data_IF_186689004958
#
_entry.id   IF_186689004958
#
_cell.length_a   1.000
_cell.length_b   1.000
_cell.length_c   1.000
_cell.angle_alpha   90.00
_cell.angle_beta   90.00
_cell.angle_gamma   90.00
#
_symmetry.space_group_name_H-M   'P 1'
#
loop_
_entity.id
_entity.type
_entity.pdbx_description
1 polymer ?
#
# COMPACT_ATOMS: atom_id res chain seq x y z
N UNK A 1 2.89 6.88 -13.32
CA UNK A 1 3.01 5.86 -13.68
C UNK A 1 5.14 5.63 -13.48
N UNK A 2 5.62 5.03 -12.45
CA UNK A 2 7.15 4.75 -12.23
C UNK A 2 7.48 3.49 -12.47
N UNK A 3 8.74 3.57 -13.28
CA UNK A 3 9.30 2.34 -13.32
C UNK A 3 11.00 2.22 -13.36
N UNK A 4 11.38 1.72 -12.07
CA UNK A 4 12.48 1.32 -11.32
C UNK A 4 13.35 0.62 -11.52
N UNK A 5 14.36 1.08 -12.65
CA UNK A 5 15.70 0.71 -12.88
C UNK A 5 17.00 0.29 -11.43
N UNK A 6 16.92 1.23 -10.98
CA UNK A 6 17.50 1.90 -9.96
C UNK A 6 17.23 0.54 -8.51
N UNK A 7 18.38 0.62 -7.40
CA UNK A 7 18.18 -0.35 -6.35
C UNK A 7 17.52 0.35 -5.53
N UNK A 8 17.06 1.43 -5.16
CA UNK A 8 16.93 2.28 -4.11
C UNK A 8 15.87 3.74 -4.43
N UNK A 9 14.47 3.65 -4.15
CA UNK A 9 13.95 5.05 -4.62
C UNK A 9 12.71 5.10 -3.97
N UNK A 10 12.43 6.65 -3.90
CA UNK A 10 11.29 7.27 -3.19
C UNK A 10 10.24 7.61 -3.55
N UNK A 11 9.05 7.55 -3.96
CA UNK A 11 7.87 8.27 -5.08
C UNK A 11 7.01 9.33 -3.88
N UNK A 12 7.22 10.20 -3.92
CA UNK A 12 5.66 11.53 -2.99
C UNK A 12 5.02 12.21 -4.67
N UNK A 13 4.08 11.90 -3.84
CA UNK A 13 2.72 12.73 -4.96
C UNK A 13 2.27 13.54 -3.80
N UNK A 14 1.49 15.03 -3.75
CA UNK A 14 1.41 15.40 -3.32
C UNK A 14 -0.16 16.70 -4.57
N UNK A 15 -1.24 16.52 -4.04
CA UNK A 15 -2.16 17.41 -4.84
C UNK A 15 -3.62 17.34 -3.96
N UNK A 16 -4.53 17.13 -4.47
CA UNK A 16 -5.69 17.29 -4.48
C UNK A 16 -6.47 15.98 -4.85
N UNK A 17 -5.94 15.34 -5.86
CA UNK A 17 -5.85 13.92 -6.41
C UNK A 17 -4.37 13.28 -6.85
N UNK A 18 -3.98 12.34 -6.26
CA UNK A 18 -2.81 11.93 -6.20
C UNK A 18 -2.56 10.52 -6.45
N UNK A 19 -2.17 10.16 -7.72
CA UNK A 19 -2.44 8.82 -8.22
C UNK A 19 -0.54 8.12 -8.10
N UNK A 20 -0.48 7.50 -7.93
CA UNK A 20 0.66 6.83 -7.59
C UNK A 20 0.58 5.27 -8.11
N UNK A 21 1.16 5.24 -9.31
CA UNK A 21 1.82 4.17 -10.09
C UNK A 21 2.62 3.42 -10.42
N UNK A 22 3.32 2.11 -9.58
CA UNK A 22 4.54 1.68 -9.49
C UNK A 22 4.89 0.33 -9.69
N UNK A 23 5.87 0.31 -10.77
CA UNK A 23 6.24 -1.26 -11.30
C UNK A 23 7.89 -1.27 -11.15
N UNK A 24 7.86 -2.40 -10.01
CA UNK A 24 9.58 -2.49 -9.89
C UNK A 24 9.40 -3.96 -9.67
N UNK A 25 10.26 -4.89 -10.39
CA UNK A 25 11.12 -6.15 -10.49
C UNK A 25 12.13 -5.93 -9.55
N UNK A 26 13.49 -5.87 -9.26
CA UNK A 26 14.18 -6.16 -8.68
C UNK A 26 15.61 -5.00 -7.90
N UNK A 27 15.24 -2.64 -6.25
CA UNK A 27 14.32 -1.84 -5.38
C UNK A 27 13.80 -2.35 -4.45
N UNK A 28 14.69 -1.56 -3.24
CA UNK A 28 13.93 -1.61 -2.41
C UNK A 28 13.33 -0.01 -2.33
N UNK A 29 11.65 0.14 -1.72
CA UNK A 29 11.15 1.30 -1.96
C UNK A 29 10.37 1.85 -1.36
N UNK A 30 10.06 3.11 -0.90
CA UNK A 30 8.84 3.47 -0.39
C UNK A 30 7.52 4.98 -1.64
N UNK A 31 6.48 4.60 -1.37
CA UNK A 31 5.38 5.31 -1.67
C UNK A 31 5.20 6.62 -1.21
N UNK A 32 4.88 7.85 -1.19
CA UNK A 32 4.20 8.76 -0.40
C UNK A 32 3.46 9.43 -1.01
N UNK A 33 1.72 8.84 -0.79
CA UNK A 33 0.61 9.96 -1.38
C UNK A 33 0.16 10.66 -0.79
N UNK A 34 -0.14 11.70 -0.71
CA UNK A 34 -1.12 12.86 -0.09
C UNK A 34 -2.10 13.58 -0.74
N UNK A 35 -3.42 13.75 -0.68
CA UNK A 35 -4.37 14.05 -1.20
C UNK A 35 -5.36 14.05 -0.18
N UNK A 36 -6.37 14.61 -1.35
CA UNK A 36 -8.12 14.73 -0.81
C UNK A 36 -8.59 13.25 -1.20
N UNK A 37 -7.97 13.30 -2.59
CA UNK A 37 -8.54 11.63 -2.65
C UNK A 37 -7.12 10.85 -3.30
N UNK A 38 -6.68 10.12 -2.77
CA UNK A 38 -5.22 9.24 -2.94
C UNK A 38 -5.71 8.06 -3.17
N UNK A 39 -4.79 7.44 -4.45
CA UNK A 39 -4.64 6.30 -5.33
C UNK A 39 -2.98 5.80 -5.05
N UNK A 40 -2.86 4.41 -4.61
CA UNK A 40 -1.53 3.83 -4.94
C UNK A 40 -2.03 2.28 -5.58
N UNK A 41 -1.18 2.03 -6.97
CA UNK A 41 -1.23 0.99 -6.72
C UNK A 41 0.03 0.44 -7.41
N UNK A 42 0.52 -0.81 -6.76
CA UNK A 42 1.67 -1.11 -6.55
C UNK A 42 1.96 -2.65 -6.81
N UNK A 43 2.94 -2.91 -8.12
CA UNK A 43 2.80 -3.99 -8.65
C UNK A 43 4.55 -4.87 -8.34
N UNK A 44 4.64 -5.34 -7.48
CA UNK A 44 6.33 -5.58 -7.73
C UNK A 44 6.81 -7.16 -6.98
N UNK A 45 6.85 -8.25 -7.89
CA UNK A 45 7.28 -9.46 -7.72
C UNK A 45 7.76 -10.08 -6.22
N UNK A 46 9.18 -9.45 -5.85
CA UNK A 46 10.34 -10.08 -5.33
C UNK A 46 11.47 -8.89 -3.81
N UNK A 47 10.14 -8.54 -3.70
CA UNK A 47 11.03 -6.77 -2.65
C UNK A 47 10.09 -6.91 -0.99
N UNK A 48 11.27 -6.03 -0.25
CA UNK A 48 10.59 -4.88 0.84
C UNK A 48 10.13 -3.46 0.48
N UNK A 49 9.29 -3.12 0.87
CA UNK A 49 8.53 -1.74 0.45
C UNK A 49 7.82 -1.32 1.47
N UNK A 50 7.55 0.15 1.89
CA UNK A 50 6.24 0.89 2.80
C UNK A 50 5.62 1.34 1.63
N UNK A 51 4.01 1.36 2.36
CA UNK A 51 3.42 2.19 1.13
C UNK A 51 2.85 3.31 2.16
N UNK A 52 2.57 4.54 2.10
CA UNK A 52 2.08 5.62 3.15
C UNK A 52 1.18 6.65 1.94
N UNK A 53 -0.09 6.67 2.50
CA UNK A 53 -1.38 6.75 2.02
C UNK A 53 -2.29 8.23 2.89
N UNK A 54 -2.17 9.15 2.82
CA UNK A 54 -2.83 10.29 3.67
C UNK A 54 -4.11 11.01 2.91
N UNK A 55 -4.88 10.91 3.09
CA UNK A 55 -5.86 11.19 2.49
C UNK A 55 -7.96 11.02 2.73
N UNK A 56 -8.39 11.93 2.55
CA UNK A 56 -10.34 11.58 3.13
C UNK A 56 -10.95 10.74 2.41
N UNK A 57 -10.17 10.17 1.10
CA UNK A 57 -10.19 8.97 0.46
C UNK A 57 -8.95 8.52 0.41
N UNK A 58 -8.43 7.83 0.97
CA UNK A 58 -7.25 6.86 0.16
C UNK A 58 -7.39 5.00 -0.41
N UNK A 59 -6.79 4.88 -0.84
CA UNK A 59 -6.51 3.49 -1.47
C UNK A 59 -5.31 3.24 -2.26
N UNK A 60 -5.29 1.85 -1.16
CA UNK A 60 -3.92 1.15 -1.27
C UNK A 60 -4.63 -0.33 -2.24
N UNK A 61 -3.91 -0.46 -3.88
CA UNK A 61 -3.78 -1.98 -4.48
C UNK A 61 -2.77 -2.59 -4.25
N UNK A 62 -1.91 -3.33 -4.20
CA UNK A 62 -0.42 -4.16 -3.99
C UNK A 62 -0.84 -5.72 -4.13
N UNK A 63 0.35 -5.82 -5.53
CA UNK A 63 0.08 -7.30 -5.87
C UNK A 63 1.62 -7.46 -6.14
N UNK A 64 1.95 -8.81 -4.72
CA UNK A 64 3.44 -9.36 -4.12
C UNK A 64 3.14 -10.36 -5.07
N UNK A 65 4.52 -11.46 -5.24
CA UNK A 65 4.48 -12.90 -4.99
C UNK A 65 5.39 -13.03 -3.56
N UNK A 66 6.65 -12.36 -3.58
CA UNK A 66 7.38 -12.94 -2.23
C UNK A 66 7.60 -11.49 -1.59
N UNK A 67 7.68 -11.81 0.04
CA UNK A 67 8.55 -10.95 1.01
C UNK A 67 7.60 -9.79 1.56
N UNK A 68 8.80 -9.10 2.57
CA UNK A 68 7.39 -7.96 3.50
C UNK A 68 6.61 -6.83 3.03
N UNK A 69 5.96 -6.16 3.50
CA UNK A 69 5.00 -5.17 3.19
C UNK A 69 4.90 -4.51 4.14
N UNK A 70 4.99 -3.44 4.62
CA UNK A 70 4.13 -2.34 5.37
C UNK A 70 3.27 -1.45 4.59
N UNK A 71 1.57 -1.90 5.09
CA UNK A 71 0.46 -0.41 4.95
C UNK A 71 0.76 0.53 6.16
N UNK A 72 0.43 1.86 5.22
CA UNK A 72 -0.08 2.59 6.31
C UNK A 72 -1.27 3.90 5.51
N UNK A 73 -2.45 3.60 5.68
CA UNK A 73 -3.36 4.02 5.55
C UNK A 73 -3.77 5.00 6.10
N UNK A 74 -3.79 6.43 5.83
CA UNK A 74 -5.29 7.28 7.14
C UNK A 74 -5.95 8.15 6.09
N UNK A 75 -7.33 7.95 6.28
CA UNK A 75 -8.24 8.57 5.65
C UNK A 75 -9.61 8.38 6.30
N UNK A 76 -10.85 9.52 5.87
CA UNK A 76 -12.16 8.94 6.30
C UNK A 76 -12.39 7.56 6.07
N UNK A 77 -12.67 7.83 4.39
CA UNK A 77 -12.75 6.08 3.98
C UNK A 77 -11.09 5.71 3.32
N UNK A 78 -10.99 4.59 4.24
CA UNK A 78 -9.75 3.59 3.60
C UNK A 78 -10.36 2.16 3.44
N UNK A 79 -9.33 2.29 1.56
CA UNK A 79 -9.60 0.58 1.32
C UNK A 79 -7.89 0.00 1.19
N UNK A 80 -7.68 -1.24 1.56
CA UNK A 80 -6.51 -1.90 0.91
C UNK A 80 -7.11 -3.49 0.69
N UNK A 81 -6.29 -3.31 -0.73
CA UNK A 81 -6.55 -4.53 -1.29
C UNK A 81 -5.24 -5.16 -1.59
N UNK A 82 -4.47 -6.42 -0.94
CA UNK A 82 -3.05 -6.86 -0.68
C UNK A 82 -3.47 -8.13 -1.60
N UNK A 83 -2.80 -8.56 -2.68
CA UNK A 83 -2.60 -9.89 -2.76
C UNK A 83 -0.88 -10.35 -2.85
N UNK A 84 -0.66 -11.23 -1.75
CA UNK A 84 0.65 -12.00 -1.69
C UNK A 84 0.58 -13.37 -1.61
N UNK A 85 1.93 -14.13 -2.13
CA UNK A 85 1.78 -15.41 -2.24
C UNK A 85 2.63 -15.80 -1.15
N UNK A 86 3.83 -15.19 -0.16
CA UNK A 86 4.53 -15.47 0.37
C UNK A 86 4.95 -14.55 1.49
N UNK A 87 5.04 -15.01 2.98
CA UNK A 87 5.73 -14.28 4.38
C UNK A 87 5.44 -12.68 4.59
N UNK A 88 5.01 -12.56 5.62
CA UNK A 88 5.06 -11.27 6.69
C UNK A 88 4.25 -9.73 6.22
N UNK A 89 3.13 -10.13 6.70
CA UNK A 89 2.63 -7.90 6.23
C UNK A 89 2.33 -7.62 7.51
N UNK A 90 2.73 -6.01 7.39
CA UNK A 90 1.90 -4.92 8.41
C UNK A 90 0.61 -4.39 7.58
N UNK A 91 -0.18 -4.07 7.95
CA UNK A 91 -1.46 -3.33 7.11
C UNK A 91 -1.77 -2.20 8.30
N UNK A 92 -1.63 -1.09 8.71
CA UNK A 92 -2.09 -0.80 9.29
C UNK A 92 -2.77 0.59 8.52
N UNK A 93 -4.32 0.60 9.01
CA UNK A 93 -5.55 1.43 8.65
C UNK A 93 -6.16 2.31 9.61
N UNK A 94 -6.33 3.58 9.31
CA UNK A 94 -7.01 4.56 10.03
C UNK A 94 -7.85 5.23 9.50
N UNK A 95 -9.38 5.06 9.87
CA UNK A 95 -10.59 5.95 9.36
C UNK A 95 -11.62 5.74 9.78
N UNK A 96 -12.88 6.74 9.17
CA UNK A 96 -14.18 6.54 9.97
C UNK A 96 -14.84 5.00 9.45
N UNK A 97 -14.90 4.78 8.08
CA UNK A 97 -14.82 3.48 7.57
C UNK A 97 -13.82 2.90 6.91
N UNK A 98 -13.07 1.89 7.01
CA UNK A 98 -11.57 1.13 7.05
C UNK A 98 -11.69 -0.19 6.57
N UNK A 99 -11.81 -0.84 5.46
CA UNK A 99 -11.63 -1.83 4.69
C UNK A 99 -10.16 -2.24 4.32
N UNK A 100 -9.78 -4.04 4.82
CA UNK A 100 -8.67 -4.57 4.33
C UNK A 100 -8.88 -5.56 3.82
N UNK A 101 -8.84 -6.19 2.75
CA UNK A 101 -9.03 -7.35 1.97
C UNK A 101 -7.33 -7.91 1.46
N UNK A 102 -7.09 -8.89 2.01
CA UNK A 102 -5.87 -9.66 2.14
C UNK A 102 -5.85 -11.01 1.67
N UNK A 103 -5.33 -11.76 0.03
CA UNK A 103 -5.12 -13.11 -0.20
C UNK A 103 -3.94 -13.55 0.14
N UNK A 104 -3.42 -14.02 1.09
CA UNK A 104 -2.45 -15.24 1.29
C UNK A 104 -2.76 -16.55 1.12
N UNK A 105 -1.86 -17.70 0.56
CA UNK A 105 -2.15 -18.84 0.80
C UNK A 105 -0.86 -19.54 2.43
N UNK A 106 -0.06 -19.04 2.50
CA UNK A 106 1.27 -18.95 3.38
C UNK A 106 1.64 -17.95 4.14
N UNK A 107 0.50 -17.25 5.13
CA UNK A 107 1.48 -16.31 6.00
C UNK A 107 0.39 -16.51 7.62
N UNK A 108 1.53 -15.31 8.15
CA UNK A 108 1.05 -15.19 9.31
C UNK A 108 0.87 -13.35 9.29
N UNK A 109 -0.78 -12.88 9.83
CA UNK A 109 -1.47 -11.71 9.09
C UNK A 109 -0.74 -11.10 10.62
N UNK A 110 -0.46 -9.52 10.57
CA UNK A 110 -0.48 -8.70 11.84
C UNK A 110 -1.00 -7.37 11.55
N UNK A 111 -2.47 -6.88 11.21
CA UNK A 111 -2.70 -5.76 10.82
C UNK A 111 -3.43 -4.92 11.98
N UNK A 112 -3.42 -3.69 11.78
CA UNK A 112 -4.24 -3.60 13.18
C UNK A 112 -5.21 -2.12 12.18
N UNK A 113 -6.49 -2.82 12.33
CA UNK A 113 -7.28 -1.89 11.46
C UNK A 113 -8.69 -1.02 12.49
N UNK A 114 -8.25 0.48 12.08
CA UNK A 114 -8.92 0.93 13.55
C UNK A 114 -9.57 1.90 12.96
N UNK A 115 -10.83 1.51 12.87
CA UNK A 115 -12.15 2.40 12.48
C UNK A 115 -13.56 0.97 12.32
N UNK A 116 -14.75 1.91 11.70
CA UNK A 116 -15.73 1.39 11.82
C UNK A 116 -16.06 0.54 10.74
N UNK A 117 -15.88 -0.99 10.94
CA UNK A 117 -16.19 -1.68 10.02
C UNK A 117 -17.77 -2.14 9.83
N UNK A 118 -18.47 -1.60 8.91
CA UNK A 118 -19.65 -2.80 8.29
C UNK A 118 -18.98 -4.11 7.94
#
# INVERSE_FOLDING_TARGET
MVYCLDPWFTVHSTGLLSIALVYCPQHWFTVHSTGLLSTALVYCPHNWFAVYITGLLSTALVCCLQHWFAAYITGLMSTALVYCLQHWFTVYSTGLLSTALVYCPHRWLIGLITGIFP
#
